data_IF_283479898581
#
_entry.id   IF_283479898581
#
_cell.length_a   1.000
_cell.length_b   1.000
_cell.length_c   1.000
_cell.angle_alpha   90.00
_cell.angle_beta   90.00
_cell.angle_gamma   90.00
#
_symmetry.space_group_name_H-M   'P 1'
#
loop_
_entity.id
_entity.type
_entity.pdbx_description
1 polymer ?
#
# COMPACT_ATOMS: atom_id res chain seq x y z
N UNK A 1 -3.65 -7.70 35.53
CA UNK A 1 -3.80 -6.93 33.91
C UNK A 1 -3.16 -8.01 33.20
N UNK A 2 -4.13 -8.17 32.09
CA UNK A 2 -3.28 -8.90 31.14
C UNK A 2 -2.22 -7.96 30.20
N UNK A 3 -0.91 -8.46 29.91
CA UNK A 3 0.35 -8.08 29.28
C UNK A 3 -0.32 -7.95 28.08
N UNK A 4 -0.82 -6.33 27.70
CA UNK A 4 -0.51 -5.94 26.28
C UNK A 4 0.77 -6.24 25.85
N UNK A 5 0.59 -7.76 24.79
CA UNK A 5 1.70 -8.13 23.60
C UNK A 5 2.61 -6.55 22.87
N UNK A 6 3.99 -6.45 23.69
CA UNK A 6 4.98 -5.81 23.65
C UNK A 6 5.26 -6.12 22.27
N UNK A 7 4.85 -5.54 21.24
CA UNK A 7 6.03 -5.55 19.57
C UNK A 7 6.93 -6.47 19.88
N UNK A 8 7.05 -7.68 19.27
CA UNK A 8 8.12 -8.37 19.63
C UNK A 8 9.84 -8.20 18.65
N UNK A 9 9.39 -6.85 17.93
CA UNK A 9 11.03 -6.28 17.62
C UNK A 9 11.11 -6.05 18.72
N UNK A 10 12.57 -6.53 19.23
CA UNK A 10 13.75 -6.00 19.96
C UNK A 10 14.24 -4.69 20.07
N UNK A 11 15.02 -4.05 20.49
CA UNK A 11 16.08 -3.19 20.21
C UNK A 11 17.12 -3.21 19.08
N UNK A 12 16.48 -3.73 18.03
CA UNK A 12 17.24 -3.92 16.87
C UNK A 12 15.68 -3.36 15.72
N UNK A 13 15.95 -2.33 15.05
CA UNK A 13 15.23 -2.34 13.67
C UNK A 13 14.20 -1.65 13.63
N UNK A 14 13.93 -0.20 14.19
CA UNK A 14 13.11 0.65 14.06
C UNK A 14 12.90 1.22 12.83
N UNK A 15 11.87 1.64 12.06
CA UNK A 15 11.87 2.01 11.00
C UNK A 15 12.46 4.04 11.03
N UNK A 16 13.49 4.09 10.24
CA UNK A 16 14.24 5.64 10.47
C UNK A 16 13.45 6.48 9.22
N UNK A 17 12.60 7.16 9.95
CA UNK A 17 11.89 8.17 9.40
C UNK A 17 11.93 9.20 10.19
N UNK A 18 11.48 10.50 9.79
CA UNK A 18 11.53 11.49 10.63
C UNK A 18 10.08 11.79 11.18
N UNK A 19 9.24 11.18 10.59
CA UNK A 19 7.82 11.58 11.79
C UNK A 19 7.99 10.53 12.87
N UNK A 20 8.79 9.48 12.48
CA UNK A 20 9.02 8.64 13.68
C UNK A 20 9.56 9.09 14.67
N UNK A 21 10.73 9.84 14.56
CA UNK A 21 11.66 10.59 15.61
C UNK A 21 10.88 11.53 16.43
N UNK A 22 10.14 12.20 15.60
CA UNK A 22 9.45 13.58 16.27
C UNK A 22 8.10 13.11 17.22
N UNK A 23 7.18 11.51 16.28
CA UNK A 23 6.49 11.16 17.76
C UNK A 23 7.25 10.80 18.45
N UNK A 24 8.00 9.95 18.79
CA UNK A 24 8.72 9.38 19.60
C UNK A 24 9.29 10.23 20.30
N UNK A 25 9.75 11.31 19.98
CA UNK A 25 10.49 12.21 20.83
C UNK A 25 9.30 12.94 21.70
N UNK A 26 7.79 13.27 20.97
CA UNK A 26 6.90 13.66 21.98
C UNK A 26 6.26 12.84 23.34
N UNK A 27 5.97 11.31 22.75
CA UNK A 27 5.44 11.01 23.71
C UNK A 27 6.61 10.80 24.57
N UNK A 28 7.95 10.74 24.62
CA UNK A 28 9.19 10.27 25.45
C UNK A 28 9.01 11.46 26.37
N UNK A 29 9.01 13.16 25.71
CA UNK A 29 8.61 13.99 26.98
C UNK A 29 7.33 14.26 27.74
N UNK A 30 6.43 13.34 27.02
CA UNK A 30 5.08 13.60 27.64
C UNK A 30 4.82 12.25 28.82
N UNK A 31 5.73 11.35 28.86
CA UNK A 31 5.81 10.12 29.59
C UNK A 31 6.96 10.57 30.78
N UNK A 32 7.95 11.44 30.81
CA UNK A 32 9.11 11.61 31.74
C UNK A 32 8.50 12.99 32.17
N UNK A 33 7.99 14.32 31.76
CA UNK A 33 7.38 15.23 32.49
C UNK A 33 5.54 15.51 32.37
N UNK A 34 4.89 14.88 31.48
CA UNK A 34 3.52 14.99 31.49
C UNK A 34 2.54 13.34 32.40
N UNK A 35 3.13 12.78 32.66
CA UNK A 35 2.47 11.85 33.29
C UNK A 35 1.40 10.88 32.49
N UNK A 36 1.79 10.61 30.93
CA UNK A 36 1.35 10.11 30.50
C UNK A 36 2.18 8.87 30.29
N UNK A 37 1.43 7.64 29.93
CA UNK A 37 1.99 5.93 29.60
C UNK A 37 1.54 5.63 28.51
N UNK A 38 1.63 6.78 27.17
CA UNK A 38 1.51 5.98 26.09
C UNK A 38 2.83 6.10 25.40
N UNK A 39 2.81 4.90 24.89
CA UNK A 39 4.40 4.05 23.60
C UNK A 39 3.81 4.69 22.51
N UNK A 40 5.40 4.92 21.87
CA UNK A 40 5.19 4.90 20.22
C UNK A 40 4.98 3.82 19.88
N UNK A 41 3.90 3.55 19.00
CA UNK A 41 3.35 2.23 18.20
C UNK A 41 4.03 2.55 16.88
N UNK A 42 5.17 1.15 16.36
CA UNK A 42 5.62 1.23 15.10
C UNK A 42 4.59 -0.10 14.25
N UNK A 43 3.81 -0.29 14.31
CA UNK A 43 3.34 -1.05 13.48
C UNK A 43 2.66 -0.25 12.55
N UNK A 44 2.21 -0.58 11.48
CA UNK A 44 2.10 -0.01 10.06
C UNK A 44 2.07 1.36 9.68
N UNK A 45 2.98 1.92 10.28
CA UNK A 45 4.06 3.54 10.01
C UNK A 45 4.09 3.46 8.38
N UNK A 46 3.26 4.53 7.92
CA UNK A 46 3.02 4.80 6.44
C UNK A 46 4.81 4.86 5.59
N UNK A 47 4.82 5.11 4.61
CA UNK A 47 6.25 5.25 4.27
C UNK A 47 6.09 5.49 2.67
N UNK A 48 6.68 6.49 2.21
CA UNK A 48 6.64 6.83 0.69
C UNK A 48 8.34 6.73 0.22
N UNK A 49 8.22 6.62 -1.15
CA UNK A 49 9.52 6.83 -1.86
C UNK A 49 9.30 7.69 -2.78
N UNK A 50 10.03 8.62 -3.33
CA UNK A 50 9.67 9.85 -4.23
C UNK A 50 10.51 9.70 -4.87
N UNK A 51 10.62 8.21 -5.77
CA UNK A 51 11.00 8.45 -7.21
C UNK A 51 10.37 9.13 -8.15
N UNK A 52 10.77 9.26 -9.39
CA UNK A 52 9.76 9.53 -10.25
C UNK A 52 8.59 9.34 -10.56
N UNK A 53 7.94 7.97 -10.56
CA UNK A 53 6.75 7.58 -10.07
C UNK A 53 6.75 6.92 -8.85
N UNK A 54 6.18 7.91 -7.68
CA UNK A 54 5.86 7.60 -6.58
C UNK A 54 5.61 6.24 -5.95
N UNK A 55 6.26 5.41 -5.13
CA UNK A 55 5.73 4.39 -4.18
C UNK A 55 5.35 4.95 -2.96
N UNK A 56 4.18 4.38 -2.40
CA UNK A 56 3.91 4.51 -1.37
C UNK A 56 3.02 3.00 -1.06
N UNK A 57 3.33 3.24 0.65
CA UNK A 57 3.06 1.79 1.79
C UNK A 57 2.52 1.99 2.99
N UNK A 58 1.66 1.26 3.25
CA UNK A 58 1.50 1.18 4.54
C UNK A 58 1.06 -0.79 4.70
N UNK A 59 1.61 -1.09 6.38
CA UNK A 59 1.21 -2.43 6.30
C UNK A 59 2.18 -3.14 5.97
N UNK A 60 1.65 -4.55 5.93
CA UNK A 60 2.65 -5.69 5.51
C UNK A 60 2.92 -5.95 3.87
N UNK A 61 4.29 -6.06 3.40
CA UNK A 61 3.92 -6.18 1.99
C UNK A 61 3.25 -7.95 2.10
N UNK A 62 2.97 -8.45 0.75
CA UNK A 62 2.69 -9.35 0.09
C UNK A 62 3.22 -11.04 0.83
N UNK A 63 4.77 -10.65 0.22
CA UNK A 63 5.16 -11.91 1.01
C UNK A 63 5.24 -12.05 2.66
N UNK A 64 5.61 -10.78 2.96
CA UNK A 64 5.16 -10.97 4.71
C UNK A 64 3.77 -11.21 5.62
N UNK A 65 3.03 -10.83 4.39
CA UNK A 65 1.18 -11.51 4.69
C UNK A 65 1.05 -12.57 4.59
N UNK A 66 1.89 -13.73 3.66
CA UNK A 66 2.03 -14.79 3.62
C UNK A 66 2.99 -15.87 4.70
N UNK A 67 3.43 -14.84 4.59
CA UNK A 67 4.68 -15.58 5.80
C UNK A 67 3.97 -15.71 7.02
N UNK A 68 3.19 -14.73 7.85
CA UNK A 68 2.59 -14.53 8.82
C UNK A 68 1.66 -15.13 8.98
N UNK A 69 0.91 -15.31 7.51
CA UNK A 69 -0.79 -15.73 8.27
C UNK A 69 -1.00 -16.98 7.25
N UNK A 70 0.01 -17.67 6.10
CA UNK A 70 -0.08 -18.45 5.61
C UNK A 70 -0.98 -18.51 3.49
N UNK A 71 -0.53 -18.58 2.75
CA UNK A 71 -1.10 -18.47 1.60
C UNK A 71 -2.48 -18.20 1.15
N UNK A 72 -2.97 -19.49 2.06
CA UNK A 72 -4.59 -19.51 2.05
C UNK A 72 -5.13 -19.19 2.47
N UNK A 73 -4.77 -18.05 3.86
CA UNK A 73 -5.50 -17.06 4.31
C UNK A 73 -5.51 -15.58 3.69
N UNK A 74 -4.71 -15.56 2.78
CA UNK A 74 -4.20 -13.92 2.35
C UNK A 74 -4.97 -13.76 1.28
N UNK A 75 -5.42 -12.84 0.93
CA UNK A 75 -6.04 -12.19 -0.83
C UNK A 75 -5.59 -10.51 -1.02
N UNK A 76 -5.20 -10.63 -2.21
CA UNK A 76 -4.49 -9.82 -2.89
C UNK A 76 -5.72 -9.19 -3.68
N UNK A 77 -6.12 -8.10 -3.60
CA UNK A 77 -6.32 -7.10 -4.63
C UNK A 77 -6.10 -6.69 -5.57
N UNK A 78 -5.69 -6.13 -6.83
CA UNK A 78 -5.15 -4.96 -7.53
C UNK A 78 -5.98 -4.68 -9.12
N UNK A 79 -4.77 -3.81 -9.11
CA UNK A 79 -5.31 -3.12 -10.65
C UNK A 79 -4.20 -2.00 -11.32
N UNK A 80 -3.74 -2.21 -12.65
CA UNK A 80 -3.73 -0.86 -13.03
C UNK A 80 -4.25 0.18 -13.27
N UNK A 81 -4.18 1.63 -13.35
CA UNK A 81 -5.03 2.43 -13.24
C UNK A 81 -4.11 3.30 -14.55
N UNK A 82 -4.96 4.25 -15.13
CA UNK A 82 -4.35 5.69 -15.52
C UNK A 82 -5.07 6.95 -14.75
N UNK A 83 -4.39 7.38 -14.36
CA UNK A 83 -4.20 9.46 -13.92
C UNK A 83 -4.44 9.91 -14.82
N UNK A 84 -5.68 10.74 -14.65
CA UNK A 84 -6.64 11.57 -15.61
C UNK A 84 -5.88 12.62 -16.14
N UNK A 85 -4.91 13.19 -15.75
CA UNK A 85 -3.90 13.99 -15.97
C UNK A 85 -2.70 13.54 -16.88
N UNK A 86 -2.23 12.05 -16.79
CA UNK A 86 -1.26 11.36 -17.54
C UNK A 86 -2.12 11.40 -19.33
N UNK A 87 -3.63 10.93 -19.61
CA UNK A 87 -4.20 10.96 -20.48
C UNK A 87 -4.15 12.14 -21.29
N UNK A 88 -4.13 13.17 -20.82
CA UNK A 88 -4.26 14.80 -21.44
C UNK A 88 -2.62 15.09 -22.13
N UNK A 89 -1.64 15.12 -21.20
CA UNK A 89 -0.19 15.04 -21.44
C UNK A 89 0.28 13.87 -22.22
N UNK A 90 -0.43 12.97 -22.86
CA UNK A 90 0.13 12.10 -23.53
C UNK A 90 0.83 11.11 -22.77
N UNK A 91 1.20 10.75 -21.28
CA UNK A 91 2.27 10.06 -20.93
C UNK A 91 2.03 9.02 -20.44
N UNK A 92 2.69 8.04 -20.38
CA UNK A 92 2.51 6.74 -20.19
C UNK A 92 2.35 6.44 -18.47
N UNK A 93 1.21 5.62 -18.73
CA UNK A 93 0.88 4.94 -17.21
C UNK A 93 0.74 3.45 -17.10
N UNK A 94 1.36 2.88 -17.66
CA UNK A 94 1.29 1.15 -17.57
C UNK A 94 1.84 0.65 -16.37
N UNK A 95 2.95 1.88 -15.39
CA UNK A 95 3.35 1.24 -14.67
C UNK A 95 2.37 1.80 -13.07
N UNK A 96 1.81 2.62 -13.62
CA UNK A 96 0.45 3.02 -12.00
C UNK A 96 -0.22 1.49 -11.42
N UNK A 97 -0.26 1.46 -10.38
CA UNK A 97 -0.55 0.39 -10.14
C UNK A 97 -1.12 -0.07 -8.51
N UNK A 98 -2.11 -0.69 -8.32
CA UNK A 98 -2.41 -0.43 -6.98
C UNK A 98 -2.61 -1.99 -6.37
N UNK A 99 -1.98 -2.03 -5.31
CA UNK A 99 -2.54 -3.85 -4.96
C UNK A 99 -3.33 -3.25 -3.17
N UNK A 100 -4.00 -4.27 -2.62
CA UNK A 100 -4.50 -4.18 -1.27
C UNK A 100 -4.19 -5.64 -0.56
N UNK A 101 -3.70 -5.19 0.42
CA UNK A 101 -3.25 -7.45 0.72
C UNK A 101 -4.50 -7.49 1.94
N UNK A 102 -5.08 -8.07 1.91
CA UNK A 102 -6.25 -8.28 3.31
C UNK A 102 -5.75 -10.12 3.93
N UNK A 103 -7.05 -10.58 4.65
CA UNK A 103 -7.17 -12.05 5.33
C UNK A 103 -8.60 -11.60 3.99
N UNK A 104 -8.48 -13.26 4.10
CA UNK A 104 -9.99 -13.69 3.73
C UNK A 104 -10.83 -14.15 4.47
N UNK A 105 -10.57 -14.62 5.86
CA UNK A 105 -11.96 -14.56 6.66
C UNK A 105 -12.41 -13.62 6.85
N UNK A 106 -13.70 -13.64 7.65
CA UNK A 106 -13.97 -12.24 7.99
C UNK A 106 -13.59 -11.87 9.26
N UNK A 107 -13.36 -10.86 9.42
CA UNK A 107 -13.98 -9.36 8.82
C UNK A 107 -13.32 -8.67 7.46
N UNK A 108 -11.84 -9.54 6.87
CA UNK A 108 -11.30 -9.53 6.02
C UNK A 108 -10.76 -8.43 6.12
N UNK A 109 -9.93 -8.07 7.31
CA UNK A 109 -8.59 -6.41 7.66
C UNK A 109 -8.04 -6.51 6.39
N UNK A 110 -7.43 -5.30 6.63
CA UNK A 110 -6.91 -4.72 5.10
C UNK A 110 -5.86 -5.21 6.31
N UNK A 111 -4.68 -5.87 5.56
CA UNK A 111 -2.70 -6.13 6.42
C UNK A 111 -2.27 -5.42 5.69
N UNK A 112 -2.06 -4.50 4.48
CA UNK A 112 -1.31 -3.74 3.52
C UNK A 112 -2.10 -2.98 2.61
N UNK A 113 -1.36 -1.83 1.86
CA UNK A 113 -2.16 -1.25 1.28
C UNK A 113 -0.67 -0.93 0.57
N UNK A 114 -0.86 -0.63 -1.09
CA UNK A 114 0.83 -0.85 -1.85
C UNK A 114 0.25 0.21 -3.05
N UNK A 115 1.01 1.59 -3.46
CA UNK A 115 0.39 2.40 -4.34
C UNK A 115 1.46 3.17 -5.12
N UNK A 116 1.53 2.91 -6.47
CA UNK A 116 2.70 3.15 -7.46
C UNK A 116 2.09 4.56 -8.32
N UNK A 117 2.33 5.51 -8.16
CA UNK A 117 1.74 6.11 -9.08
C UNK A 117 1.91 7.76 -8.46
N UNK A 118 1.21 8.85 -9.11
CA UNK A 118 1.69 10.28 -8.56
C UNK A 118 0.69 10.71 -7.14
N UNK A 119 1.05 11.65 -6.19
CA UNK A 119 0.71 11.53 -5.16
C UNK A 119 0.97 10.73 -3.92
N UNK A 120 1.24 9.86 -4.00
CA UNK A 120 1.17 8.27 -3.65
C UNK A 120 1.61 8.37 -2.10
N UNK A 121 2.54 9.54 -1.68
CA UNK A 121 2.28 10.01 -0.11
C UNK A 121 1.08 10.58 0.42
N UNK A 122 0.17 11.43 -0.52
CA UNK A 122 -0.86 11.91 -0.31
C UNK A 122 -2.24 10.88 0.39
N UNK A 123 -2.11 9.73 -0.87
CA UNK A 123 -3.25 9.09 -0.80
C UNK A 123 -2.90 7.55 0.28
N UNK A 124 -1.57 7.48 0.67
CA UNK A 124 -1.03 6.85 1.38
C UNK A 124 -1.59 7.20 2.72
N UNK A 125 -1.01 8.27 3.26
CA UNK A 125 -1.55 8.59 4.42
C UNK A 125 -2.63 8.41 5.07
N UNK A 126 -4.10 8.42 3.99
CA UNK A 126 -5.34 8.82 4.70
C UNK A 126 -5.94 7.21 5.00
N UNK A 127 -5.16 6.45 4.11
CA UNK A 127 -5.66 4.73 4.47
C UNK A 127 -4.74 4.61 5.58
N UNK A 128 -3.43 4.79 5.79
CA UNK A 128 -3.07 4.58 6.50
C UNK A 128 -3.52 4.48 8.45
N UNK A 129 -3.98 5.49 8.32
CA UNK A 129 -5.63 5.71 9.38
C UNK A 129 -6.63 4.42 9.26
N UNK A 130 -6.85 4.39 8.45
CA UNK A 130 -7.62 3.73 7.95
C UNK A 130 -7.80 1.92 8.47
N UNK A 131 -6.72 1.80 8.01
CA UNK A 131 -5.87 0.23 8.35
C UNK A 131 -5.73 0.31 10.32
N UNK A 132 -5.31 1.25 10.66
CA UNK A 132 -5.00 1.70 12.18
C UNK A 132 -6.40 1.72 12.75
N UNK A 133 -7.68 1.77 12.09
CA UNK A 133 -8.39 1.95 12.56
C UNK A 133 -9.50 0.34 12.55
N UNK A 134 -8.17 -0.53 11.58
CA UNK A 134 -9.06 -1.49 11.47
C UNK A 134 -9.94 -1.85 10.06
N UNK A 135 -10.06 -1.15 9.50
CA UNK A 135 -10.72 -1.29 8.17
C UNK A 135 -10.61 -2.61 7.36
N UNK A 136 -11.82 -2.93 7.32
CA UNK A 136 -11.78 -3.98 6.50
C UNK A 136 -12.26 -3.47 4.64
N UNK A 137 -11.92 -5.00 3.80
CA UNK A 137 -11.68 -4.54 2.48
C UNK A 137 -13.87 -4.52 2.19
N UNK A 138 -14.14 -5.00 2.98
CA UNK A 138 -15.97 -4.88 2.83
C UNK A 138 -16.71 -3.23 2.85
N UNK A 139 -15.90 -2.37 3.56
CA UNK A 139 -15.46 -1.43 4.15
C UNK A 139 -15.29 -0.29 3.05
N UNK A 140 -13.85 -1.05 2.87
CA UNK A 140 -13.59 -0.35 1.39
C UNK A 140 -14.42 0.06 0.15
N UNK A 141 -14.62 -1.40 -0.11
CA UNK A 141 -15.23 -1.42 -1.25
C UNK A 141 -16.77 -1.09 -1.29
N UNK A 142 -17.55 -0.04 0.27
CA UNK A 142 -18.43 0.50 0.50
C UNK A 142 -18.58 2.11 0.56
N UNK A 143 -17.21 2.29 0.83
CA UNK A 143 -16.65 3.62 0.48
C UNK A 143 -17.14 4.49 -1.33
N UNK A 144 -17.81 5.84 -0.76
CA UNK A 144 -17.39 6.44 -2.56
C UNK A 144 -16.61 7.40 -2.82
N UNK A 145 -16.02 6.56 -3.61
CA UNK A 145 -14.29 7.56 -4.50
C UNK A 145 -15.36 8.99 -4.98
N UNK A 146 -13.92 9.92 -4.86
CA UNK A 146 -13.96 11.08 -4.76
C UNK A 146 -13.43 10.41 -6.72
N UNK A 147 -13.79 12.08 -8.03
CA UNK A 147 -13.72 11.48 -9.10
C UNK A 147 -13.75 12.99 -9.52
N UNK A 148 -12.39 12.98 -10.35
CA UNK A 148 -11.61 12.35 -10.77
C UNK A 148 -10.35 12.40 -9.61
N UNK A 149 -10.05 11.16 -9.55
CA UNK A 149 -8.80 11.16 -8.87
C UNK A 149 -8.19 9.59 -8.93
N UNK A 150 -6.51 9.32 -8.41
CA UNK A 150 -6.10 8.28 -8.62
C UNK A 150 -6.32 7.38 -7.35
N UNK A 151 -6.87 7.91 -6.01
CA UNK A 151 -7.30 7.48 -4.79
C UNK A 151 -8.50 6.65 -4.84
N UNK A 152 -9.42 6.78 -5.58
CA UNK A 152 -10.63 6.61 -5.91
C UNK A 152 -10.12 5.07 -6.36
N UNK A 153 -9.22 4.81 -7.01
CA UNK A 153 -8.83 3.22 -7.81
C UNK A 153 -8.89 2.18 -6.21
N UNK A 154 -8.09 2.71 -5.48
CA UNK A 154 -8.72 1.96 -3.94
C UNK A 154 -9.53 1.42 -3.83
N UNK A 155 -10.81 2.67 -3.77
CA UNK A 155 -11.95 1.49 -3.68
C UNK A 155 -12.75 1.29 -4.66
N UNK A 156 -11.91 0.90 -6.00
CA UNK A 156 -12.71 0.14 -6.86
C UNK A 156 -11.99 -1.21 -7.20
N UNK A 157 -10.94 -1.89 -6.44
CA UNK A 157 -10.07 -2.83 -6.38
C UNK A 157 -11.10 -4.25 -6.33
N UNK A 158 -11.53 -4.70 -7.65
CA UNK A 158 -12.20 -6.14 -7.15
C UNK A 158 -11.08 -7.22 -8.17
N UNK A 159 -10.73 -7.20 -8.63
CA UNK A 159 -9.51 -8.11 -9.56
C UNK A 159 -8.58 -8.70 -8.45
N UNK A 160 -8.62 -10.13 -7.60
CA UNK A 160 -7.58 -10.38 -6.97
C UNK A 160 -6.75 -11.40 -7.77
N UNK A 161 -5.65 -11.01 -7.50
CA UNK A 161 -4.26 -12.39 -8.25
C UNK A 161 -5.00 -13.95 -7.85
N UNK A 162 -5.75 -14.11 -7.06
CA UNK A 162 -6.04 -15.76 -6.96
C UNK A 162 -7.26 -16.20 -7.78
N UNK A 163 -7.67 -15.15 -8.19
CA UNK A 163 -8.73 -15.49 -10.03
C UNK A 163 -8.14 -15.17 -11.04
N UNK A 164 -6.68 -14.66 -11.07
CA UNK A 164 -6.09 -15.01 -12.55
C UNK A 164 -6.78 -14.02 -13.48
N UNK A 165 -7.25 -13.46 -12.78
CA UNK A 165 -8.16 -12.42 -14.24
C UNK A 165 -6.75 -11.22 -14.45
N UNK A 166 -7.04 -10.72 -15.49
CA UNK A 166 -5.76 -9.29 -15.96
C UNK A 166 -6.06 -7.87 -14.98
N UNK A 167 -5.50 -7.80 -14.29
CA UNK A 167 -5.53 -6.39 -13.39
C UNK A 167 -5.92 -5.10 -14.30
N UNK A 168 -5.53 -5.27 -15.75
CA UNK A 168 -4.93 -3.78 -16.44
C UNK A 168 -6.91 -3.62 -17.00
N UNK A 169 -6.99 -2.39 -16.01
CA UNK A 169 -8.25 -1.46 -16.97
C UNK A 169 -8.26 -1.19 -18.00
N UNK A 170 -8.88 -1.65 -19.08
CA UNK A 170 -9.30 -1.53 -20.31
C UNK A 170 -10.29 -0.75 -19.98
N UNK A 171 -9.84 0.43 -20.66
CA UNK A 171 -10.75 2.17 -20.80
C UNK A 171 -12.00 2.62 -20.75
N UNK A 172 -12.39 3.30 -20.21
CA UNK A 172 -13.35 4.08 -19.79
C UNK A 172 -14.87 3.20 -19.31
N UNK A 173 -14.49 2.08 -18.47
CA UNK A 173 -15.69 1.64 -17.27
C UNK A 173 -17.03 2.83 -17.29
N UNK A 174 -17.40 2.76 -17.86
CA UNK A 174 -19.02 3.01 -17.58
C UNK A 174 -20.09 2.61 -18.68
N UNK A 175 -19.50 0.97 -18.77
CA UNK A 175 -20.45 0.12 -19.35
C UNK A 175 -20.23 -0.76 -19.36
N UNK A 176 -21.06 -2.15 -18.65
CA UNK A 176 -20.93 -3.55 -19.14
C UNK A 176 -20.57 -3.89 -20.17
N UNK A 177 -19.17 -4.46 -21.04
CA UNK A 177 -18.73 -5.29 -21.78
C UNK A 177 -18.13 -6.40 -21.82
N UNK A 178 -19.22 -7.47 -22.32
CA UNK A 178 -18.24 -8.72 -22.53
C UNK A 178 -18.19 -8.62 -24.08
N UNK A 179 -17.24 -9.18 -24.07
CA UNK A 179 -16.41 -9.68 -25.68
C UNK A 179 -15.11 -8.86 -25.91
N UNK A 180 -14.10 -9.76 -25.49
CA UNK A 180 -12.71 -10.18 -25.66
C UNK A 180 -12.27 -10.04 -27.02
N UNK A 181 -11.66 -9.47 -27.43
CA UNK A 181 -10.88 -9.09 -28.54
C UNK A 181 -9.69 -8.85 -28.25
N UNK A 182 -8.63 -9.60 -28.82
CA UNK A 182 -7.34 -9.96 -28.33
C UNK A 182 -6.25 -8.49 -29.07
N UNK A 183 -5.04 -8.09 -28.13
CA UNK A 183 -3.66 -8.05 -28.65
C UNK A 183 -2.85 -8.44 -27.45
N UNK A 184 -1.66 -8.91 -27.79
CA UNK A 184 -0.70 -9.56 -26.73
C UNK A 184 0.57 -8.09 -26.53
N UNK A 185 0.73 -7.47 -25.64
CA UNK A 185 1.97 -6.81 -25.33
C UNK A 185 2.53 -7.41 -24.26
N UNK A 186 3.42 -8.30 -24.01
CA UNK A 186 4.26 -7.89 -22.49
C UNK A 186 4.31 -7.65 -21.38
N UNK A 187 4.39 -8.35 -20.60
CA UNK A 187 4.20 -8.08 -18.98
C UNK A 187 5.85 -7.42 -18.36
N UNK A 188 5.52 -6.67 -17.86
CA UNK A 188 6.72 -5.97 -17.17
C UNK A 188 6.06 -4.64 -16.12
N UNK A 189 5.26 -4.99 -14.72
CA UNK A 189 4.84 -4.47 -13.74
C UNK A 189 4.90 -4.69 -12.53
N UNK A 190 4.66 -6.18 -12.10
CA UNK A 190 5.00 -6.69 -10.71
C UNK A 190 6.51 -6.41 -9.88
N UNK A 191 7.63 -6.93 -10.77
CA UNK A 191 8.80 -7.22 -10.68
C UNK A 191 9.28 -6.12 -10.30
N UNK A 192 9.47 -4.53 -10.58
CA UNK A 192 9.62 -3.12 -10.02
C UNK A 192 9.22 -3.15 -8.70
N UNK A 193 7.97 -2.89 -8.65
CA UNK A 193 7.27 -3.08 -7.21
C UNK A 193 8.01 -3.94 -6.26
N UNK A 194 8.03 -5.17 -6.38
CA UNK A 194 8.68 -6.14 -5.32
C UNK A 194 9.91 -5.79 -5.06
N UNK A 195 10.58 -5.21 -6.27
CA UNK A 195 12.32 -4.45 -6.35
C UNK A 195 12.09 -3.51 -4.90
N UNK A 196 11.35 -2.32 -5.65
CA UNK A 196 11.16 -1.26 -4.36
C UNK A 196 10.57 -1.80 -2.85
N UNK A 197 9.64 -2.79 -2.88
CA UNK A 197 9.59 -3.41 -1.56
C UNK A 197 10.70 -3.66 -0.53
N UNK A 198 11.89 -4.87 -1.35
CA UNK A 198 12.64 -5.22 -0.88
C UNK A 198 13.90 -3.92 -0.39
N UNK A 199 14.06 -2.95 -1.07
CA UNK A 199 14.71 -1.89 -0.61
C UNK A 199 14.31 -0.99 0.61
N UNK A 200 13.07 -0.49 0.70
CA UNK A 200 12.31 -0.31 1.90
C UNK A 200 12.62 -0.52 3.27
N UNK A 201 12.34 -2.28 2.83
CA UNK A 201 12.61 -3.17 4.03
C UNK A 201 13.98 -3.47 5.04
N UNK A 202 14.70 -3.42 3.79
CA UNK A 202 15.93 -4.20 4.02
C UNK A 202 17.14 -3.53 4.69
N UNK A 203 16.56 -2.52 4.43
CA UNK A 203 17.95 -1.36 5.40
C UNK A 203 19.12 -0.76 4.88
N UNK A 204 19.22 -1.35 3.22
CA UNK A 204 20.50 -1.42 2.61
C UNK A 204 20.96 -0.37 1.69
N UNK A 205 21.77 0.01 1.85
CA UNK A 205 22.48 1.60 1.48
C UNK A 205 21.80 1.88 -0.22
N UNK A 206 21.33 3.11 0.01
CA UNK A 206 21.03 3.73 -1.27
C UNK A 206 22.30 4.00 -2.09
N UNK A 207 23.28 3.38 -2.92
CA UNK A 207 23.93 3.76 -3.81
C UNK A 207 23.40 4.32 -5.38
N UNK A 208 24.17 5.48 -5.67
CA UNK A 208 22.90 5.87 -7.08
C UNK A 208 24.21 4.82 -7.80
N UNK A 209 23.62 3.91 -8.92
CA UNK A 209 24.10 3.88 -10.09
C UNK A 209 23.31 3.52 -10.97
N UNK A 210 24.45 4.44 -12.32
CA UNK A 210 23.71 5.16 -13.06
C UNK A 210 22.48 4.92 -14.49
N UNK A 211 21.85 6.12 -14.65
CA UNK A 211 21.45 5.46 -15.59
C UNK A 211 21.92 6.76 -16.65
N UNK A 212 22.77 7.02 -17.56
CA UNK A 212 23.17 7.42 -18.89
C UNK A 212 22.30 6.97 -19.81
#
# INVERSE_FOLDING_TARGET
MPLRRTSSRGNAGRPELTPIAIMAGRLLVQRLFGGSSDLMDYDNVPTTVFTPLEYGCVGLSEEEAVARHGQEHVEVYHAHYKPLEFTVAGRDASQCYVKMVCLREPPQLVLGLHFLGPNAGEVTQGFALGIKCGASYAQVMRTVGIHPTCSEEVVKLRISKRSGLDPTVTGCCGMAAGQVWGASTLSWSACEMVSVERKCWTGGPCAPQGWL
#
